data_IF_591470979851
#
_entry.id   IF_591470979851
#
_cell.length_a   1.000
_cell.length_b   1.000
_cell.length_c   1.000
_cell.angle_alpha   90.00
_cell.angle_beta   90.00
_cell.angle_gamma   90.00
#
_symmetry.space_group_name_H-M   'P 1'
#
loop_
_entity.id
_entity.type
_entity.pdbx_description
1 polymer ?
#
# COMPACT_ATOMS: atom_id res chain seq x y z
N UNK A 1 -0.28 21.51 3.69
CA UNK A 1 0.03 19.79 4.36
C UNK A 1 0.66 19.20 2.69
N UNK A 2 2.44 19.39 3.75
CA UNK A 2 3.24 19.24 2.53
C UNK A 2 3.10 17.73 2.70
N UNK A 3 2.61 16.81 0.92
CA UNK A 3 3.00 15.25 1.12
C UNK A 3 4.15 14.95 0.94
N UNK A 4 4.43 14.49 1.93
CA UNK A 4 5.81 14.03 2.49
C UNK A 4 6.43 13.21 1.10
N UNK A 5 7.28 13.57 0.38
CA UNK A 5 7.78 12.35 -0.77
C UNK A 5 8.12 11.33 -0.47
N UNK A 6 7.97 9.85 -0.47
CA UNK A 6 8.35 9.02 -0.29
C UNK A 6 9.87 8.78 -0.10
N UNK A 7 10.45 8.54 1.18
CA UNK A 7 11.82 9.07 1.26
C UNK A 7 12.10 7.70 0.94
N UNK A 8 13.19 8.18 -0.12
CA UNK A 8 14.47 7.19 -0.91
C UNK A 8 15.66 7.89 -0.65
N UNK A 9 15.91 7.15 0.91
CA UNK A 9 17.06 7.57 1.61
C UNK A 9 18.10 7.68 0.87
N UNK A 10 18.43 6.55 -0.12
CA UNK A 10 19.90 6.28 -1.06
C UNK A 10 19.94 7.03 -1.65
N UNK A 11 18.77 7.78 -2.24
CA UNK A 11 18.99 8.53 -3.31
C UNK A 11 18.87 7.77 -4.82
N UNK A 12 18.49 6.77 -4.59
CA UNK A 12 18.21 5.82 -5.94
C UNK A 12 17.67 6.07 -7.13
N UNK A 13 18.03 5.52 -8.27
CA UNK A 13 17.33 5.92 -9.27
C UNK A 13 16.38 5.69 -8.65
N UNK A 14 14.59 6.30 -9.29
CA UNK A 14 13.10 6.02 -8.40
C UNK A 14 12.82 5.34 -10.10
N UNK A 15 11.96 4.33 -9.93
CA UNK A 15 11.16 3.55 -10.66
C UNK A 15 9.51 3.88 -10.50
N UNK A 16 8.89 4.19 -11.38
CA UNK A 16 7.39 4.37 -11.11
C UNK A 16 6.39 3.14 -11.72
N UNK A 17 5.24 3.38 -10.51
CA UNK A 17 4.03 2.56 -10.90
C UNK A 17 2.99 2.78 -11.90
N UNK A 18 2.71 2.87 -12.71
CA UNK A 18 1.67 2.49 -13.63
C UNK A 18 0.40 1.66 -13.48
N UNK A 19 -0.90 2.15 -13.06
CA UNK A 19 -1.88 1.86 -12.21
C UNK A 19 -2.93 1.07 -13.56
N UNK A 20 -2.76 2.12 -15.10
CA UNK A 20 -4.16 1.94 -15.78
C UNK A 20 -3.31 1.75 -16.63
N UNK A 21 -4.31 1.07 -17.97
CA UNK A 21 -3.99 0.42 -18.83
C UNK A 21 -3.37 1.58 -19.49
N UNK A 22 -4.24 3.03 -19.73
CA UNK A 22 -3.50 4.09 -20.63
C UNK A 22 -2.53 5.08 -19.99
N UNK A 23 -2.24 4.69 -18.79
CA UNK A 23 -0.28 4.78 -18.34
C UNK A 23 0.24 3.74 -18.61
N UNK A 24 0.35 2.59 -18.72
CA UNK A 24 1.02 1.58 -19.24
C UNK A 24 1.78 1.75 -20.40
N UNK A 25 0.28 1.84 -21.45
CA UNK A 25 0.61 2.05 -22.94
C UNK A 25 1.28 3.41 -23.36
N UNK A 26 1.08 4.45 -22.47
CA UNK A 26 2.09 5.85 -22.84
C UNK A 26 3.14 5.67 -22.51
N UNK A 27 4.10 4.98 -21.27
CA UNK A 27 5.05 4.53 -21.25
C UNK A 27 6.05 3.96 -22.23
N UNK A 28 4.93 2.78 -22.41
CA UNK A 28 5.63 1.85 -23.41
C UNK A 28 5.73 2.79 -25.27
N UNK A 29 4.76 3.88 -25.16
CA UNK A 29 4.78 4.23 -26.66
C UNK A 29 6.23 5.56 -26.45
N UNK A 30 6.36 6.06 -25.51
CA UNK A 30 7.30 6.47 -24.78
C UNK A 30 9.22 5.58 -25.16
N UNK A 31 8.93 4.80 -25.05
CA UNK A 31 9.99 3.96 -25.45
C UNK A 31 10.64 3.08 -24.06
N UNK A 32 9.86 3.21 -23.22
CA UNK A 32 9.89 2.36 -21.63
C UNK A 32 9.13 1.12 -21.37
N UNK A 33 10.21 0.37 -20.82
CA UNK A 33 9.23 -1.12 -21.00
C UNK A 33 8.70 -1.16 -19.77
N UNK A 34 7.15 -1.23 -19.53
CA UNK A 34 6.41 -1.77 -18.83
C UNK A 34 6.89 -3.43 -18.31
N UNK A 35 7.00 -3.36 -16.74
CA UNK A 35 6.87 -4.92 -16.01
C UNK A 35 5.51 -4.79 -15.56
N UNK A 36 4.34 -5.33 -16.65
CA UNK A 36 3.10 -5.76 -15.83
C UNK A 36 2.96 -6.63 -15.10
N UNK A 37 2.91 -6.34 -14.05
CA UNK A 37 2.18 -7.60 -12.58
C UNK A 37 0.67 -7.59 -12.19
N UNK A 38 -0.36 -8.56 -11.99
CA UNK A 38 -1.05 -8.68 -11.20
C UNK A 38 -1.13 -8.18 -9.92
N UNK A 39 -2.64 -7.49 -10.02
CA UNK A 39 -2.55 -6.86 -8.46
C UNK A 39 -3.53 -8.14 -7.44
N UNK A 40 -2.80 -8.57 -6.46
CA UNK A 40 -3.55 -9.47 -5.99
C UNK A 40 -3.37 -9.09 -4.50
N UNK A 41 -4.56 -8.73 -3.51
CA UNK A 41 -4.92 -7.99 -1.89
C UNK A 41 -4.29 -9.46 -1.25
N UNK A 42 -4.02 -8.87 -0.42
CA UNK A 42 -3.45 -9.93 0.69
C UNK A 42 -4.32 -9.98 1.98
N UNK A 43 -4.79 -10.73 2.00
CA UNK A 43 -5.81 -11.21 3.29
C UNK A 43 -4.66 -11.13 4.90
N UNK A 44 -3.60 -10.45 4.78
CA UNK A 44 -2.84 -9.96 6.18
C UNK A 44 -2.77 -8.10 5.61
N UNK A 45 -3.27 -8.00 4.80
CA UNK A 45 -3.66 -6.89 4.97
C UNK A 45 -4.55 -6.29 5.65
N UNK A 46 -4.89 -5.21 6.80
CA UNK A 46 -6.19 -5.15 6.58
C UNK A 46 -6.17 -3.85 7.47
N UNK A 47 -7.29 -3.31 7.93
CA UNK A 47 -7.43 -2.34 9.13
C UNK A 47 -8.82 -2.62 9.77
N UNK A 48 -8.80 -2.49 11.11
CA UNK A 48 -10.11 -2.73 11.71
C UNK A 48 -11.33 -1.25 11.95
N UNK A 49 -12.13 -1.82 11.69
CA UNK A 49 -12.86 -0.47 11.57
C UNK A 49 -14.80 -1.13 12.78
N UNK A 50 -14.95 -0.24 13.35
CA UNK A 50 -16.28 -0.17 14.13
C UNK A 50 -17.02 1.03 13.59
N UNK A 51 -18.69 0.92 13.18
CA UNK A 51 -19.41 2.26 12.52
C UNK A 51 -20.21 1.57 13.35
N UNK A 52 -20.39 3.60 14.37
CA UNK A 52 -21.35 4.07 15.26
C UNK A 52 -21.86 5.03 14.50
N UNK A 53 -23.71 5.10 14.62
CA UNK A 53 -24.12 5.71 13.74
C UNK A 53 -24.81 6.83 15.70
N UNK A 54 -25.32 8.10 15.24
CA UNK A 54 -25.81 8.71 15.91
C UNK A 54 -27.00 8.88 15.70
N UNK A 55 -28.33 8.72 16.32
CA UNK A 55 -29.59 8.59 16.43
C UNK A 55 -30.55 8.83 16.34
N UNK A 56 -30.06 10.29 16.36
CA UNK A 56 -30.82 11.74 15.62
C UNK A 56 -30.71 12.27 14.00
N UNK A 57 -29.20 12.01 13.89
CA UNK A 57 -29.01 13.03 12.86
C UNK A 57 -28.42 11.79 11.90
N UNK A 58 -28.00 11.00 12.39
CA UNK A 58 -27.70 9.71 11.36
C UNK A 58 -26.26 9.79 10.96
N UNK A 59 -25.31 10.46 11.62
CA UNK A 59 -24.24 10.75 11.15
C UNK A 59 -23.43 9.69 11.77
N UNK A 60 -22.45 9.41 11.11
CA UNK A 60 -21.27 8.20 11.34
C UNK A 60 -20.06 8.52 12.07
N UNK A 61 -19.67 8.24 13.16
CA UNK A 61 -18.40 8.22 13.46
C UNK A 61 -17.70 6.63 13.22
N UNK A 62 -16.50 6.54 13.24
CA UNK A 62 -15.57 4.84 12.78
C UNK A 62 -14.47 4.97 14.63
N UNK A 63 -14.34 3.87 14.93
CA UNK A 63 -13.92 3.31 15.76
C UNK A 63 -12.58 1.96 15.07
N UNK A 64 -11.00 2.41 15.36
CA UNK A 64 -10.29 1.35 15.13
C UNK A 64 -9.86 0.89 16.44
N UNK A 65 -10.18 1.55 17.48
CA UNK A 65 -9.79 0.88 18.80
C UNK A 65 -11.21 -0.04 19.32
N UNK A 66 -11.00 -0.69 19.32
CA UNK A 66 -12.13 -1.68 20.42
C UNK A 66 -12.54 -1.30 21.73
N UNK A 67 -11.58 -1.00 22.46
CA UNK A 67 -11.91 -0.09 23.85
C UNK A 67 -12.58 1.23 23.71
N UNK A 68 -12.90 2.05 22.51
CA UNK A 68 -13.31 3.07 22.47
C UNK A 68 -15.16 2.85 22.96
N UNK A 69 -15.46 3.95 23.48
CA UNK A 69 -16.61 3.83 24.24
C UNK A 69 -17.01 5.21 23.34
N UNK A 70 -18.79 4.95 22.61
CA UNK A 70 -19.37 6.52 22.13
C UNK A 70 -20.63 6.53 23.53
N UNK A 71 -20.78 7.97 23.48
CA UNK A 71 -21.97 8.63 24.09
C UNK A 71 -23.26 7.30 23.20
N UNK A 72 -23.99 7.63 24.95
CA UNK A 72 -25.52 6.59 24.80
C UNK A 72 -26.61 7.25 23.34
N UNK A 73 -26.17 8.52 23.21
CA UNK A 73 -26.91 9.23 21.53
C UNK A 73 -26.50 8.37 20.26
N UNK A 74 -24.76 7.28 20.63
CA UNK A 74 -24.74 6.99 19.44
C UNK A 74 -25.50 5.33 19.23
N UNK A 75 -25.15 4.39 18.54
CA UNK A 75 -25.54 3.00 18.17
C UNK A 75 -24.79 1.95 17.41
N UNK A 76 -23.61 1.23 18.33
CA UNK A 76 -23.20 0.40 17.16
C UNK A 76 -23.87 -0.33 15.83
N UNK A 77 -23.64 0.13 14.43
CA UNK A 77 -24.58 -0.34 13.34
C UNK A 77 -23.72 -1.18 12.57
N UNK A 78 -22.47 -1.45 12.42
CA UNK A 78 -21.48 -2.08 12.07
C UNK A 78 -20.83 -2.67 13.59
N UNK A 79 -20.16 -3.64 14.22
CA UNK A 79 -19.60 -4.37 14.67
C UNK A 79 -18.28 -4.22 14.35
N UNK A 80 -17.42 -4.41 15.09
CA UNK A 80 -15.45 -4.13 14.95
C UNK A 80 -15.13 -5.06 14.24
N UNK A 81 -15.05 -4.99 12.91
CA UNK A 81 -14.23 -6.19 11.71
C UNK A 81 -13.10 -5.67 10.97
N UNK A 82 -12.66 -6.42 10.36
CA UNK A 82 -11.28 -5.96 9.36
C UNK A 82 -11.85 -5.55 8.06
N UNK A 83 -11.19 -5.50 7.59
CA UNK A 83 -11.38 -4.41 5.86
C UNK A 83 -10.21 -4.25 5.46
N UNK A 84 -9.90 -4.71 4.25
CA UNK A 84 -8.85 -4.31 2.96
C UNK A 84 -8.83 -3.07 2.75
N UNK A 85 -7.85 -1.94 2.85
CA UNK A 85 -8.28 -0.62 2.94
C UNK A 85 -7.77 0.08 1.71
N UNK A 86 -7.39 -0.57 0.76
CA UNK A 86 -7.20 0.18 -0.18
C UNK A 86 -7.52 -0.22 -1.93
N UNK A 87 -7.81 0.70 -2.52
CA UNK A 87 -8.71 0.54 -3.92
C UNK A 87 -7.83 1.18 -5.00
N UNK A 88 -7.66 -0.35 -5.87
CA UNK A 88 -6.70 0.16 -7.24
C UNK A 88 -7.84 0.27 -8.36
N UNK A 89 -6.91 1.44 -9.26
CA UNK A 89 -8.13 1.43 -10.05
C UNK A 89 -8.38 0.38 -11.21
N UNK A 90 -7.51 -0.83 -11.42
CA UNK A 90 -7.23 -2.21 -12.12
C UNK A 90 -6.92 -3.23 -11.21
N UNK A 91 -6.99 -4.61 -11.79
CA UNK A 91 -6.66 -5.79 -11.16
C UNK A 91 -5.21 -5.81 -11.34
N UNK A 92 -4.49 -5.05 -12.12
CA UNK A 92 -2.68 -4.89 -12.52
C UNK A 92 -2.42 -3.75 -12.49
N UNK A 93 -1.09 -3.97 -12.45
CA UNK A 93 -0.56 -2.24 -12.52
C UNK A 93 0.89 -2.64 -12.86
N UNK A 94 1.93 -2.02 -13.41
CA UNK A 94 3.48 -2.17 -13.97
C UNK A 94 4.33 -1.12 -13.80
N UNK A 95 5.51 -1.37 -13.30
CA UNK A 95 6.43 -0.87 -12.72
C UNK A 95 6.94 -0.65 -14.52
N UNK A 96 7.55 0.56 -14.52
CA UNK A 96 8.16 1.60 -15.78
C UNK A 96 9.89 1.88 -15.73
N UNK A 97 10.04 0.43 -16.27
CA UNK A 97 11.62 0.32 -16.73
C UNK A 97 11.98 1.15 -17.68
N UNK A 98 13.16 2.17 -17.46
CA UNK A 98 13.96 2.83 -18.41
C UNK A 98 14.82 1.54 -19.29
N UNK A 99 15.14 1.85 -20.50
CA UNK A 99 15.65 1.01 -21.31
C UNK A 99 16.92 0.85 -20.84
N UNK A 100 17.11 1.19 -20.20
CA UNK A 100 18.74 1.48 -19.72
C UNK A 100 18.80 0.63 -18.50
N UNK A 101 18.29 0.29 -18.13
CA UNK A 101 18.26 -0.51 -16.56
C UNK A 101 19.23 -1.89 -16.54
N UNK A 102 19.81 -1.75 -15.86
CA UNK A 102 21.39 -3.06 -15.64
C UNK A 102 19.96 -3.94 -14.40
N UNK A 103 20.99 -5.12 -14.96
CA UNK A 103 20.80 -6.01 -14.16
C UNK A 103 21.61 -5.87 -12.87
N UNK A 104 21.36 -6.25 -11.63
CA UNK A 104 21.95 -6.07 -10.65
C UNK A 104 21.82 -4.29 -9.84
N UNK A 105 21.08 -3.81 -11.08
CA UNK A 105 21.27 -2.00 -10.10
C UNK A 105 19.63 -1.95 -8.94
N UNK A 106 20.17 -1.27 -8.32
CA UNK A 106 19.68 -1.00 -7.17
C UNK A 106 19.06 0.11 -7.23
N UNK A 107 17.62 -0.01 -6.92
CA UNK A 107 16.79 1.26 -7.51
C UNK A 107 15.48 1.09 -6.44
N UNK A 108 14.67 3.00 -6.33
CA UNK A 108 13.84 2.99 -5.42
C UNK A 108 12.54 2.51 -6.16
N UNK A 109 11.55 2.06 -5.93
CA UNK A 109 10.13 2.18 -5.89
C UNK A 109 9.40 2.34 -5.56
N UNK A 110 8.52 3.51 -5.85
CA UNK A 110 8.02 4.77 -5.20
C UNK A 110 6.71 4.17 -5.02
N UNK A 111 5.99 3.08 -5.78
CA UNK A 111 5.15 2.79 -5.54
C UNK A 111 4.99 1.37 -5.66
N UNK A 112 4.60 0.40 -4.60
CA UNK A 112 5.16 -1.17 -4.76
C UNK A 112 3.87 -1.93 -5.48
N UNK A 113 3.93 -2.99 -6.24
CA UNK A 113 2.69 -3.74 -6.76
C UNK A 113 2.32 -4.73 -5.77
N UNK A 114 3.26 -5.23 -4.89
CA UNK A 114 2.82 -6.19 -4.17
C UNK A 114 2.52 -5.92 -3.17
N UNK A 115 1.71 -6.78 -2.52
CA UNK A 115 0.69 -6.30 -1.08
C UNK A 115 1.77 -7.07 0.37
N UNK A 116 2.61 -6.25 0.38
CA UNK A 116 3.24 -6.66 1.38
C UNK A 116 3.32 -5.70 2.60
N UNK A 117 2.91 -6.81 3.50
CA UNK A 117 2.99 -5.81 5.09
C UNK A 117 3.70 -5.00 5.90
N UNK A 118 3.99 -3.83 5.70
CA UNK A 118 4.73 -2.67 5.72
C UNK A 118 5.11 -2.85 7.78
N UNK A 119 3.95 -2.87 8.73
CA UNK A 119 3.74 -3.07 9.88
C UNK A 119 2.81 -3.31 10.43
N UNK A 120 2.90 -4.43 11.64
CA UNK A 120 2.26 -4.95 12.55
C UNK A 120 1.61 -4.24 13.82
N UNK A 121 1.01 -3.65 13.13
CA UNK A 121 -0.29 -2.54 14.54
C UNK A 121 -0.85 -3.53 15.43
N UNK A 122 -1.44 -3.09 16.35
CA UNK A 122 -2.20 -3.20 17.31
C UNK A 122 -3.74 -3.39 16.71
N UNK A 123 -4.58 -4.62 17.64
CA UNK A 123 -5.75 -4.38 17.09
C UNK A 123 -6.35 -4.60 15.25
N UNK A 124 -5.16 -5.21 14.57
CA UNK A 124 -5.25 -5.30 13.71
C UNK A 124 -5.37 -3.90 12.23
N UNK A 125 -3.81 -3.05 12.53
CA UNK A 125 -3.70 -2.09 11.81
C UNK A 125 -2.22 -2.87 11.14
N UNK A 126 -2.66 -3.22 9.57
CA UNK A 126 -1.62 -3.83 9.01
C UNK A 126 -1.96 -3.21 7.89
N UNK A 127 -1.27 -2.48 7.73
CA UNK A 127 -0.99 -1.15 6.27
C UNK A 127 -0.19 -1.98 5.37
N UNK A 128 0.05 -2.13 4.07
CA UNK A 128 0.96 -2.14 2.58
C UNK A 128 1.99 -1.33 2.92
N UNK A 129 3.09 -2.16 1.95
CA UNK A 129 4.48 -1.41 2.08
C UNK A 129 4.14 -0.29 0.55
N UNK A 130 4.15 0.77 0.73
CA UNK A 130 4.10 1.86 -0.12
C UNK A 130 5.54 2.12 -1.18
N UNK A 131 6.52 2.33 -0.56
CA UNK A 131 7.61 2.29 -1.16
C UNK A 131 8.45 1.08 -0.62
N UNK A 132 9.71 1.01 -1.65
CA UNK A 132 11.04 -0.11 -1.42
C UNK A 132 12.13 0.34 -2.23
N UNK A 133 13.45 -0.24 -1.60
CA UNK A 133 14.54 -0.35 -2.18
C UNK A 133 14.18 -1.70 -2.89
N UNK A 134 14.81 -1.64 -4.18
CA UNK A 134 14.80 -3.42 -5.07
C UNK A 134 16.23 -3.43 -5.88
N UNK A 135 16.34 -4.55 -6.05
CA UNK A 135 17.28 -5.03 -7.39
C UNK A 135 16.91 -5.82 -8.36
N UNK A 136 17.10 -4.93 -9.55
CA UNK A 136 16.64 -5.36 -10.86
C UNK A 136 17.46 -7.13 -10.79
N UNK A 137 16.84 -8.18 -11.16
CA UNK A 137 17.58 -9.27 -11.06
C UNK A 137 17.55 -10.12 -13.05
N UNK A 138 16.80 -8.89 -13.52
CA UNK A 138 17.26 -9.23 -15.24
C UNK A 138 15.58 -9.25 -15.52
N UNK A 139 14.87 -10.11 -14.85
CA UNK A 139 13.32 -10.40 -15.34
C UNK A 139 12.56 -10.01 -14.17
N UNK A 140 12.31 -9.47 -12.79
CA UNK A 140 11.86 -8.88 -11.71
C UNK A 140 12.35 -8.31 -10.76
N UNK A 141 11.96 -7.56 -9.61
CA UNK A 141 12.72 -6.83 -8.81
C UNK A 141 12.50 -7.35 -7.45
N UNK A 142 13.97 -7.93 -6.99
CA UNK A 142 14.42 -8.11 -5.28
C UNK A 142 14.04 -7.14 -4.41
N UNK A 143 12.78 -7.16 -3.88
CA UNK A 143 12.50 -5.63 -2.96
C UNK A 143 12.82 -6.36 -1.90
N UNK A 144 14.14 -5.39 -1.37
CA UNK A 144 14.82 -5.51 0.42
C UNK A 144 13.97 -5.31 0.98
N UNK A 145 13.00 -6.03 1.89
CA UNK A 145 12.05 -5.99 3.04
C UNK A 145 11.00 -7.35 3.40
N UNK A 146 11.93 -7.84 4.01
CA UNK A 146 11.36 -9.28 4.25
C UNK A 146 10.04 -8.74 5.95
N UNK A 147 8.63 -9.06 5.37
CA UNK A 147 7.43 -8.32 6.67
C UNK A 147 8.20 -9.19 8.08
N UNK A 148 8.19 -10.34 8.21
CA UNK A 148 9.22 -10.90 9.31
C UNK A 148 10.21 -10.79 10.41
N UNK A 149 10.68 -9.81 9.20
CA UNK A 149 12.30 -9.03 10.02
C UNK A 149 12.03 -7.86 10.67
N UNK A 150 11.37 -6.99 8.96
CA UNK A 150 12.07 -5.70 9.18
C UNK A 150 10.72 -4.85 9.41
N UNK A 151 9.60 -5.85 9.24
CA UNK A 151 8.06 -4.69 9.85
C UNK A 151 8.05 -4.43 11.64
N UNK A 152 8.18 -3.16 11.65
CA UNK A 152 8.22 -3.33 13.13
C UNK A 152 6.82 -3.22 13.82
N UNK A 153 6.72 -4.06 14.99
CA UNK A 153 5.46 -4.21 15.75
C UNK A 153 5.47 -2.73 16.50
N UNK A 154 4.10 -2.07 16.29
CA UNK A 154 3.61 -0.70 17.23
C UNK A 154 3.54 -1.56 18.29
N UNK A 155 3.61 -0.70 19.60
CA UNK A 155 2.67 -1.21 20.46
C UNK A 155 2.18 0.67 20.80
N UNK A 156 0.79 0.02 21.74
CA UNK A 156 -0.28 1.26 21.79
C UNK A 156 -1.00 0.75 22.56
#
# INVERSE_FOLDING_TARGET
>A
MSKLSPTNPSQLRVIHTARTEQAINQAAQEGLRPLVKAVIPSNQIHFRVGVYQHKKTGEIELSGDVRMKFGKDYECVVESRTYYPYHFPSPYAAYILPPDLAEGERVWLDDVIEDIVAVWGPQGYQPRLEHAEATWNGKDFVIHFIPSKDAPFLIG
#
